data_IF_240291383178
#
_entry.id   IF_240291383178
#
_cell.length_a   1.000
_cell.length_b   1.000
_cell.length_c   1.000
_cell.angle_alpha   90.00
_cell.angle_beta   90.00
_cell.angle_gamma   90.00
#
_symmetry.space_group_name_H-M   'P 1'
#
loop_
_entity.id
_entity.type
_entity.pdbx_description
1 polymer ?
#
# COMPACT_ATOMS: atom_id res chain seq x y z
N UNK A 1 32.64 27.33 4.12
CA UNK A 1 32.14 26.60 2.91
C UNK A 1 32.40 25.61 2.82
N UNK A 2 31.73 24.96 3.84
CA UNK A 2 31.72 23.23 4.13
C UNK A 2 30.77 22.47 4.22
N UNK A 3 29.34 23.34 3.62
CA UNK A 3 28.17 23.07 4.49
C UNK A 3 27.54 22.34 3.45
N UNK A 4 27.52 22.62 2.32
CA UNK A 4 26.49 21.76 0.96
C UNK A 4 27.44 20.39 0.51
N UNK A 5 28.59 19.74 1.05
CA UNK A 5 29.30 18.84 0.96
C UNK A 5 28.45 17.71 1.28
N UNK A 6 27.29 17.64 2.28
CA UNK A 6 26.27 16.69 2.67
C UNK A 6 25.15 17.16 2.58
N UNK A 7 24.86 18.24 1.68
CA UNK A 7 23.71 18.71 1.40
C UNK A 7 22.54 17.61 0.73
N UNK A 8 21.24 18.36 0.84
CA UNK A 8 20.46 17.50 0.08
C UNK A 8 20.66 16.48 -1.32
N UNK A 9 20.88 17.35 -2.48
CA UNK A 9 21.95 16.42 -3.40
C UNK A 9 22.14 14.55 -2.99
N UNK A 10 23.47 14.66 -1.93
CA UNK A 10 23.83 13.39 -1.96
C UNK A 10 22.40 12.27 -1.28
N UNK A 11 21.37 12.79 -0.45
CA UNK A 11 20.52 12.34 -0.34
C UNK A 11 19.39 11.88 -1.76
N UNK A 12 19.52 12.60 -2.25
CA UNK A 12 18.62 12.42 -4.03
C UNK A 12 19.42 11.88 -4.77
N UNK A 13 20.69 11.17 -4.20
CA UNK A 13 21.51 10.24 -5.28
C UNK A 13 21.13 8.99 -4.83
N UNK A 14 21.56 8.90 -3.54
CA UNK A 14 20.82 7.87 -2.29
C UNK A 14 19.70 6.92 -2.90
N UNK A 15 18.52 8.32 -2.72
CA UNK A 15 17.29 7.70 -3.05
C UNK A 15 17.11 7.28 -4.52
N UNK A 16 17.88 7.86 -5.80
CA UNK A 16 17.62 7.55 -6.72
C UNK A 16 18.08 6.31 -7.42
N UNK A 17 19.31 5.65 -6.76
CA UNK A 17 20.10 4.19 -6.14
C UNK A 17 19.23 3.44 -5.91
N UNK A 18 18.56 4.04 -4.76
CA UNK A 18 16.94 2.88 -4.42
C UNK A 18 16.33 2.85 -5.12
N UNK A 19 15.41 3.71 -5.80
CA UNK A 19 14.62 3.69 -6.93
C UNK A 19 15.19 2.53 -8.26
N UNK A 20 16.15 2.69 -9.00
CA UNK A 20 16.45 2.26 -9.72
C UNK A 20 16.77 0.59 -9.30
N UNK A 21 17.09 0.33 -8.04
CA UNK A 21 17.13 -1.02 -7.60
C UNK A 21 15.75 -1.70 -7.07
N UNK A 22 15.39 -1.63 -6.62
CA UNK A 22 13.50 -1.39 -6.13
C UNK A 22 12.81 -0.91 -7.19
N UNK A 23 12.89 -0.33 -8.47
CA UNK A 23 11.97 0.42 -9.17
C UNK A 23 10.97 0.72 -8.01
N UNK A 24 9.73 1.52 -9.24
CA UNK A 24 8.62 2.86 -8.96
C UNK A 24 7.82 1.98 -8.04
N UNK A 25 7.37 1.00 -8.84
CA UNK A 25 6.25 0.42 -7.62
C UNK A 25 6.31 -0.52 -6.91
N UNK A 26 7.76 -0.67 -6.51
CA UNK A 26 7.85 -1.07 -4.94
C UNK A 26 7.81 -0.37 -3.80
N UNK A 27 8.03 1.32 -4.06
CA UNK A 27 8.57 1.83 -2.85
C UNK A 27 7.10 2.10 -2.33
N UNK A 28 5.74 2.88 -3.34
CA UNK A 28 4.76 2.75 -2.60
C UNK A 28 4.06 1.50 -2.18
N UNK A 29 4.61 0.26 -2.16
CA UNK A 29 4.01 -1.12 -1.11
C UNK A 29 4.84 -1.04 0.00
N UNK A 30 6.15 -0.79 -0.11
CA UNK A 30 7.18 -1.02 1.00
C UNK A 30 6.45 0.18 1.91
N UNK A 31 6.26 1.14 1.48
CA UNK A 31 5.81 2.35 2.22
C UNK A 31 4.13 2.44 2.85
N UNK A 32 3.20 1.80 2.42
CA UNK A 32 2.07 1.53 3.23
C UNK A 32 2.33 0.51 3.68
N UNK A 33 2.85 -0.76 3.82
CA UNK A 33 2.99 -1.76 4.45
C UNK A 33 3.49 -1.42 6.38
N UNK A 34 5.19 -0.75 5.35
CA UNK A 34 5.59 0.37 7.12
C UNK A 34 4.73 0.90 7.69
N UNK A 35 4.07 1.95 6.77
CA UNK A 35 3.21 3.12 7.64
C UNK A 35 2.57 2.38 8.64
N UNK A 36 1.38 1.45 7.87
CA UNK A 36 0.51 0.57 8.32
C UNK A 36 0.67 0.30 9.48
N UNK A 37 2.40 -0.73 9.81
CA UNK A 37 2.79 -0.94 11.60
C UNK A 37 3.38 -0.17 11.90
N UNK A 38 3.48 0.78 11.88
CA UNK A 38 3.77 2.07 12.21
C UNK A 38 2.81 3.07 13.14
N UNK A 39 1.50 2.87 12.47
CA UNK A 39 0.61 3.25 12.57
C UNK A 39 -0.15 2.76 13.89
N UNK A 40 -0.13 1.59 13.74
CA UNK A 40 -0.75 0.45 15.18
C UNK A 40 0.25 0.69 16.39
N UNK A 41 1.79 0.51 15.44
CA UNK A 41 2.68 0.89 17.23
C UNK A 41 2.40 2.56 17.51
N UNK A 42 2.56 3.17 16.95
CA UNK A 42 2.36 4.94 17.32
C UNK A 42 0.92 4.89 18.19
N UNK A 43 0.16 4.19 17.51
CA UNK A 43 -1.19 4.09 18.30
C UNK A 43 -1.35 3.50 19.70
N UNK A 44 -0.92 2.50 19.92
CA UNK A 44 -0.31 1.57 20.67
C UNK A 44 0.40 2.47 22.08
N UNK A 45 2.01 3.05 21.42
CA UNK A 45 2.36 3.76 22.30
C UNK A 45 2.19 4.97 22.39
N UNK A 46 0.98 5.89 22.30
CA UNK A 46 0.28 6.95 22.56
C UNK A 46 -0.38 6.67 23.25
N UNK A 47 -1.20 5.39 23.69
CA UNK A 47 -2.29 5.25 24.46
C UNK A 47 -1.52 4.95 26.00
N UNK A 48 -0.44 4.00 25.55
CA UNK A 48 0.45 4.06 26.93
C UNK A 48 0.85 5.55 27.38
N UNK A 49 1.24 6.72 26.40
CA UNK A 49 1.83 7.68 26.87
C UNK A 49 1.08 8.59 27.35
N UNK A 50 -0.52 8.33 26.77
CA UNK A 50 -1.77 9.43 27.26
C UNK A 50 -2.36 9.11 28.63
N UNK A 51 -1.61 8.09 29.07
CA UNK A 51 -2.04 8.19 30.86
C UNK A 51 -1.16 8.80 31.69
N UNK A 52 -0.54 9.76 31.49
CA UNK A 52 -0.29 10.38 31.97
C UNK A 52 0.37 12.32 30.86
N UNK A 53 -1.58 12.49 30.24
CA UNK A 53 -1.60 13.70 30.17
C UNK A 53 -1.69 14.17 28.54
N UNK A 54 -2.72 14.11 27.85
CA UNK A 54 -3.40 15.39 27.24
C UNK A 54 -2.41 15.27 25.95
N UNK A 55 -2.99 14.80 24.55
CA UNK A 55 -2.92 15.53 23.24
C UNK A 55 -3.77 15.17 22.47
N UNK A 56 -3.61 15.58 21.32
CA UNK A 56 -4.89 15.83 19.97
C UNK A 56 -5.35 14.34 19.02
N UNK A 57 -6.54 14.01 18.88
CA UNK A 57 -6.33 13.27 17.51
C UNK A 57 -5.48 13.47 16.39
N UNK A 58 -4.57 12.72 15.72
CA UNK A 58 -4.07 13.17 14.68
C UNK A 58 -4.96 12.81 13.66
N UNK A 59 -5.94 13.36 12.92
CA UNK A 59 -6.97 13.04 12.35
C UNK A 59 -6.23 12.48 10.54
N UNK A 60 -6.55 11.64 10.61
CA UNK A 60 -6.00 10.79 9.37
C UNK A 60 -6.41 11.67 8.22
N UNK A 61 -5.00 11.88 7.44
CA UNK A 61 -4.92 12.33 5.99
C UNK A 61 -3.67 11.16 5.11
N UNK A 62 -5.13 11.08 4.15
CA UNK A 62 -4.09 10.16 2.69
C UNK A 62 -3.23 9.35 3.16
N UNK A 63 -3.75 7.53 2.15
CA UNK A 63 -3.96 7.86 0.78
C UNK A 63 -4.24 6.42 0.74
N UNK A 64 -5.68 5.70 1.26
CA UNK A 64 -5.98 5.38 0.38
C UNK A 64 -6.43 5.37 -1.26
N UNK A 65 -5.09 4.62 -1.79
CA UNK A 65 -5.18 5.50 -3.47
C UNK A 65 -5.64 3.70 -4.09
N UNK A 66 -6.78 3.42 -4.92
CA UNK A 66 -7.01 2.24 -5.14
C UNK A 66 -6.27 2.28 -6.57
N UNK A 67 -5.76 1.49 -7.49
CA UNK A 67 -5.46 1.29 -8.75
C UNK A 67 -3.90 1.13 -9.32
N UNK A 68 -3.39 -0.01 -9.16
CA UNK A 68 -3.65 -0.84 -10.15
C UNK A 68 -4.00 -2.56 -9.92
N UNK A 69 -5.15 -3.05 -9.71
CA UNK A 69 -4.97 -4.42 -10.51
C UNK A 69 -4.93 -4.12 -12.16
N UNK A 70 -3.75 -4.58 -12.39
CA UNK A 70 -3.73 -4.91 -14.02
C UNK A 70 -4.82 -5.73 -14.38
N UNK A 71 -5.79 -5.46 -14.84
CA UNK A 71 -7.20 -6.04 -15.09
C UNK A 71 -6.31 -6.32 -16.79
N UNK A 72 -6.13 -7.54 -16.76
CA UNK A 72 -5.74 -8.34 -18.22
C UNK A 72 -7.50 -7.79 -18.92
N UNK A 73 -8.14 -7.44 -19.73
CA UNK A 73 -9.48 -7.63 -19.99
C UNK A 73 -8.89 -8.65 -21.77
N UNK A 74 -9.38 -10.23 -21.07
CA UNK A 74 -9.70 -11.08 -22.67
C UNK A 74 -11.17 -10.77 -22.74
N UNK A 75 -11.68 -10.13 -23.23
CA UNK A 75 -13.31 -9.98 -23.82
C UNK A 75 -13.20 -10.81 -24.77
N UNK A 76 -13.93 -12.10 -24.68
CA UNK A 76 -15.07 -12.57 -25.70
C UNK A 76 -15.61 -13.89 -24.95
N UNK A 77 -17.12 -14.47 -24.65
CA UNK A 77 -18.22 -14.23 -25.48
C UNK A 77 -19.32 -14.51 -24.57
N UNK A 78 -20.31 -14.04 -24.73
CA UNK A 78 -21.69 -13.89 -23.65
C UNK A 78 -22.57 -15.54 -24.29
N UNK A 79 -22.83 -16.82 -23.92
CA UNK A 79 -23.44 -17.59 -24.29
C UNK A 79 -24.15 -18.01 -23.09
N UNK A 80 -25.31 -17.41 -22.93
CA UNK A 80 -26.39 -18.56 -22.35
C UNK A 80 -27.34 -18.59 -24.01
N UNK A 81 -27.33 -19.72 -23.94
CA UNK A 81 -27.88 -20.40 -24.45
C UNK A 81 -28.36 -21.79 -23.71
N UNK A 82 -29.35 -22.41 -23.14
CA UNK A 82 -30.07 -23.07 -23.04
C UNK A 82 -30.44 -24.52 -23.97
N UNK A 83 -31.10 -25.77 -23.39
CA UNK A 83 -31.02 -26.64 -22.48
C UNK A 83 -30.40 -28.57 -22.90
N UNK A 84 -31.12 -28.94 -21.73
CA UNK A 84 -31.21 -30.48 -22.10
C UNK A 84 -30.02 -31.78 -21.83
N UNK A 85 -30.70 -32.18 -20.96
CA UNK A 85 -30.07 -34.43 -21.03
C UNK A 85 -29.37 -34.19 -19.56
N UNK A 86 -28.73 -34.80 -18.50
CA UNK A 86 -30.23 -36.01 -17.89
C UNK A 86 -29.51 -36.57 -16.98
N UNK A 87 -30.18 -37.11 -15.78
CA UNK A 87 -29.87 -38.25 -14.71
C UNK A 87 -29.23 -37.95 -13.59
N UNK A 88 -29.81 -37.65 -12.37
CA UNK A 88 -30.83 -38.60 -11.38
C UNK A 88 -29.90 -39.04 -10.25
N UNK A 89 -30.08 -38.64 -9.08
CA UNK A 89 -29.93 -39.25 -7.87
C UNK A 89 -30.73 -40.31 -7.73
N UNK A 90 -29.86 -41.27 -7.21
CA UNK A 90 -30.90 -42.48 -6.56
C UNK A 90 -30.40 -42.76 -5.02
N UNK A 91 -30.81 -43.36 -4.14
CA UNK A 91 -31.01 -43.18 -2.35
C UNK A 91 -29.73 -43.89 -1.91
#
# INVERSE_FOLDING_TARGET
MLGNAFGWPHLLVILAIVLLLFGAPKLPGLARSLGQSMRIFRSEVKTMKDENGNDVPVQDAAADAPTATTQAPTESTPQRSAPTSTTKPKP
#
